data_IF_592290325743
#
_entry.id   IF_592290325743
#
_cell.length_a   1.000
_cell.length_b   1.000
_cell.length_c   1.000
_cell.angle_alpha   90.00
_cell.angle_beta   90.00
_cell.angle_gamma   90.00
#
_symmetry.space_group_name_H-M   'P 1'
#
loop_
_entity.id
_entity.type
_entity.pdbx_description
1 polymer ?
#
# COMPACT_ATOMS: atom_id res chain seq x y z
N UNK A 1 -12.85 26.42 -3.31
CA UNK A 1 -12.05 25.39 -4.27
C UNK A 1 -12.98 24.16 -4.38
N UNK A 2 -12.94 23.57 -5.45
CA UNK A 2 -13.61 22.25 -5.92
C UNK A 2 -13.50 21.02 -5.14
N UNK A 3 -13.85 20.28 -4.84
CA UNK A 3 -13.64 18.86 -4.41
C UNK A 3 -12.15 18.31 -4.85
N UNK A 4 -12.03 18.57 -6.12
CA UNK A 4 -10.71 17.96 -6.78
C UNK A 4 -9.38 18.92 -6.54
N UNK A 5 -9.79 20.31 -6.58
CA UNK A 5 -8.46 20.67 -6.28
C UNK A 5 -7.90 20.55 -5.42
N UNK A 6 -8.81 20.51 -4.06
CA UNK A 6 -8.60 19.96 -2.85
C UNK A 6 -7.65 18.67 -2.67
N UNK A 7 -8.43 17.66 -3.30
CA UNK A 7 -7.59 16.12 -3.61
C UNK A 7 -6.29 16.62 -4.35
N UNK A 8 -5.94 17.47 -4.93
CA UNK A 8 -4.82 17.36 -5.89
C UNK A 8 -3.74 17.91 -5.32
N UNK A 9 -4.07 19.21 -4.36
CA UNK A 9 -3.00 19.69 -3.40
C UNK A 9 -2.52 18.69 -2.46
N UNK A 10 -3.45 18.33 -1.47
CA UNK A 10 -3.59 17.08 -0.72
C UNK A 10 -1.78 16.37 -1.38
N UNK A 11 -2.74 15.26 -2.65
CA UNK A 11 -1.41 14.76 -2.80
C UNK A 11 -0.03 15.41 -3.55
N UNK A 12 -0.15 16.30 -3.98
CA UNK A 12 0.87 17.26 -4.41
C UNK A 12 2.01 17.44 -3.27
N UNK A 13 1.15 17.75 -1.94
CA UNK A 13 1.48 17.69 -0.56
C UNK A 13 2.48 16.80 0.07
N UNK A 14 1.79 15.48 -0.23
CA UNK A 14 2.19 14.33 -0.23
C UNK A 14 3.78 13.97 -0.60
N UNK A 15 3.61 14.05 -2.70
CA UNK A 15 4.33 13.28 -2.91
C UNK A 15 6.04 14.67 -2.93
N UNK A 16 5.57 15.76 -2.91
CA UNK A 16 6.68 16.92 -3.37
C UNK A 16 6.80 17.48 -2.24
N UNK A 17 6.83 17.57 -1.18
CA UNK A 17 7.35 17.89 0.06
C UNK A 17 8.88 17.11 0.15
N UNK A 18 9.98 17.71 0.30
CA UNK A 18 11.01 17.05 0.69
C UNK A 18 11.23 17.14 1.89
N UNK A 19 11.14 16.01 2.56
CA UNK A 19 11.17 15.46 3.89
C UNK A 19 12.57 15.21 4.73
N UNK A 20 12.67 15.78 5.57
CA UNK A 20 14.01 16.49 6.11
C UNK A 20 14.04 15.28 6.94
N UNK A 21 13.11 14.81 7.54
CA UNK A 21 13.08 13.55 8.98
C UNK A 21 12.03 13.86 9.98
N UNK A 22 12.09 13.12 11.17
CA UNK A 22 11.03 13.39 11.72
C UNK A 22 11.43 14.18 13.08
N UNK A 23 10.80 15.34 13.42
CA UNK A 23 10.86 16.56 14.10
C UNK A 23 11.34 15.39 15.72
N UNK A 24 11.35 16.46 16.82
CA UNK A 24 11.40 15.31 17.72
C UNK A 24 10.19 15.05 18.57
N UNK A 25 9.17 15.96 18.57
CA UNK A 25 7.61 14.66 19.14
C UNK A 25 7.44 13.85 17.94
N UNK A 26 7.63 14.12 16.74
CA UNK A 26 7.24 12.33 15.81
C UNK A 26 8.13 11.15 15.68
N UNK A 27 7.70 10.80 16.08
CA UNK A 27 7.53 8.91 15.39
C UNK A 27 7.42 8.16 14.00
N UNK A 28 8.51 7.48 13.88
CA UNK A 28 7.91 6.60 12.60
C UNK A 28 7.40 5.23 13.08
N UNK A 29 6.06 5.00 12.84
CA UNK A 29 5.66 3.65 12.89
C UNK A 29 5.34 3.31 11.89
N UNK A 30 4.61 1.53 11.67
CA UNK A 30 4.34 0.53 11.08
C UNK A 30 2.96 0.83 10.90
N UNK A 31 2.41 0.79 9.50
CA UNK A 31 1.15 0.16 9.80
C UNK A 31 0.18 -1.13 10.05
N UNK A 32 0.04 -1.94 11.15
CA UNK A 32 -0.55 -3.08 10.72
C UNK A 32 -1.84 -3.37 10.57
N UNK A 33 -2.95 -2.67 10.71
CA UNK A 33 -4.08 -2.96 10.10
C UNK A 33 -5.12 -1.44 10.41
N UNK A 34 -5.83 -1.77 9.39
CA UNK A 34 -7.18 -0.53 9.80
C UNK A 34 -8.01 -0.78 10.57
N UNK A 35 -8.62 -0.08 11.39
CA UNK A 35 -9.79 -0.55 12.44
C UNK A 35 -10.79 -0.15 12.13
N UNK A 36 -11.50 0.87 11.30
CA UNK A 36 -12.32 1.41 11.36
C UNK A 36 -12.00 3.01 11.45
N UNK A 37 -13.51 3.83 11.22
CA UNK A 37 -13.35 5.16 11.94
C UNK A 37 -12.21 6.33 11.28
N UNK A 38 -11.43 5.79 10.19
CA UNK A 38 -10.07 6.94 10.20
C UNK A 38 -9.12 6.50 11.15
N UNK A 39 -9.27 4.84 11.59
CA UNK A 39 -8.53 4.34 13.10
C UNK A 39 -7.94 3.84 12.27
N UNK A 40 -6.40 3.32 12.62
CA UNK A 40 -4.96 2.70 12.15
C UNK A 40 -4.53 2.44 13.33
N UNK A 41 -4.94 0.81 13.41
CA UNK A 41 -3.39 0.10 14.40
C UNK A 41 -1.92 0.16 13.90
N UNK A 42 -1.20 1.15 14.65
CA UNK A 42 -0.14 1.22 14.11
C UNK A 42 1.39 0.23 15.08
N UNK A 43 2.24 -0.25 14.85
CA UNK A 43 3.54 -0.83 15.91
C UNK A 43 4.53 -0.05 16.18
N UNK A 44 4.94 -0.03 17.14
CA UNK A 44 6.01 1.15 17.20
C UNK A 44 6.97 0.50 17.25
N UNK A 45 8.51 0.70 16.59
CA UNK A 45 9.75 -0.09 17.29
C UNK A 45 10.58 0.51 18.47
N UNK A 46 9.96 1.56 18.83
CA UNK A 46 11.17 2.07 19.83
C UNK A 46 10.19 1.64 21.57
N UNK A 47 9.18 1.75 21.33
CA UNK A 47 8.10 0.92 22.53
C UNK A 47 7.73 -0.19 22.30
N UNK A 48 7.86 -1.32 21.03
CA UNK A 48 7.62 -2.84 20.73
C UNK A 48 6.30 -2.99 21.07
N UNK A 49 5.19 -2.03 21.25
CA UNK A 49 3.70 -2.01 21.50
C UNK A 49 2.89 -1.30 20.09
N UNK A 50 1.57 -2.03 20.28
CA UNK A 50 0.45 -1.56 19.02
C UNK A 50 -0.17 -0.56 20.19
N UNK A 51 -0.73 0.20 19.16
CA UNK A 51 -1.84 1.09 19.50
C UNK A 51 -2.58 1.80 18.22
N UNK A 52 -3.65 2.75 18.18
CA UNK A 52 -4.71 3.09 17.34
C UNK A 52 -4.18 5.14 17.63
N UNK A 53 -4.11 4.77 16.05
CA UNK A 53 -3.98 6.16 15.57
C UNK A 53 -5.32 6.80 14.93
N UNK A 54 -4.83 8.19 15.04
CA UNK A 54 -5.79 8.75 13.95
C UNK A 54 -5.54 9.19 12.64
N UNK A 55 -5.88 9.30 11.39
CA UNK A 55 -6.03 9.96 10.43
C UNK A 55 -6.39 11.30 10.17
N UNK A 56 -5.67 12.52 10.11
CA UNK A 56 -6.21 14.29 9.69
C UNK A 56 -7.22 14.43 8.68
N UNK A 57 -8.09 14.82 9.18
CA UNK A 57 -9.12 15.01 8.24
C UNK A 57 -9.10 15.61 6.95
N UNK A 58 -7.80 15.80 6.60
CA UNK A 58 -7.01 16.08 5.34
C UNK A 58 -6.72 15.16 4.26
N UNK A 59 -6.57 14.08 5.12
CA UNK A 59 -6.26 12.86 4.12
C UNK A 59 -7.36 11.64 4.33
N UNK A 60 -8.30 12.25 4.92
CA UNK A 60 -9.59 11.51 4.65
C UNK A 60 -9.90 11.21 3.20
N UNK A 61 -10.31 9.66 2.35
CA UNK A 61 -11.00 10.09 1.09
C UNK A 61 -10.00 10.58 0.16
N UNK A 62 -8.89 11.05 0.84
CA UNK A 62 -7.79 11.39 -0.38
C UNK A 62 -6.44 10.27 -0.16
N UNK A 63 -6.12 9.48 1.09
CA UNK A 63 -5.34 9.06 1.03
C UNK A 63 -5.65 7.50 1.50
N UNK A 64 -5.06 6.73 1.01
CA UNK A 64 -4.91 4.91 1.34
C UNK A 64 -3.56 4.68 1.93
N UNK A 65 -3.93 3.99 2.70
CA UNK A 65 -2.86 3.05 3.76
C UNK A 65 -2.59 1.90 3.50
N UNK A 66 -1.85 1.03 3.49
CA UNK A 66 -1.91 0.05 3.17
C UNK A 66 -1.49 -0.56 4.77
N UNK A 67 -1.37 -2.42 5.06
CA UNK A 67 -0.82 -2.73 5.97
C UNK A 67 0.97 -2.77 5.28
N UNK A 68 1.74 -2.39 6.39
CA UNK A 68 3.35 -2.17 6.30
C UNK A 68 3.77 -1.19 5.28
N UNK A 69 3.06 -0.09 5.23
CA UNK A 69 3.25 1.00 5.16
C UNK A 69 4.01 1.59 6.53
N UNK A 70 4.99 2.50 5.92
CA UNK A 70 5.40 3.50 7.17
C UNK A 70 4.82 4.99 7.63
N UNK A 71 4.48 5.21 8.78
CA UNK A 71 4.19 6.74 8.54
C UNK A 71 4.84 7.53 9.98
N UNK A 72 4.52 8.68 9.61
CA UNK A 72 5.17 9.72 10.69
C UNK A 72 3.64 9.59 11.59
N UNK A 73 3.80 9.78 12.95
CA UNK A 73 2.62 9.99 13.54
C UNK A 73 3.35 10.91 14.85
N UNK A 74 2.49 12.18 15.27
CA UNK A 74 2.41 13.02 16.31
C UNK A 74 1.93 11.87 17.60
N UNK A 75 2.32 11.69 19.01
CA UNK A 75 1.35 11.35 19.47
C UNK A 75 0.95 12.31 20.78
N UNK A 76 -0.15 11.95 20.80
CA UNK A 76 -1.46 12.79 22.06
C UNK A 76 -1.20 12.39 23.10
N UNK A 77 -1.03 13.16 24.38
CA UNK A 77 -0.93 13.01 25.66
C UNK A 77 -2.84 12.90 25.86
N UNK A 78 -3.49 13.28 25.30
CA UNK A 78 -4.57 13.57 25.84
C UNK A 78 -5.77 11.94 25.42
N UNK A 79 -5.34 10.76 24.90
CA UNK A 79 -5.91 9.71 24.34
C UNK A 79 -5.81 8.92 25.29
N UNK A 80 -7.11 8.23 25.80
CA UNK A 80 -6.90 6.56 26.10
C UNK A 80 -6.75 5.82 25.61
N UNK A 81 -7.53 5.30 24.30
CA UNK A 81 -7.13 4.26 22.99
C UNK A 81 -6.60 4.55 22.07
N UNK A 82 -6.21 6.15 21.56
CA UNK A 82 -5.68 6.59 20.38
C UNK A 82 -4.78 7.45 21.33
N UNK A 83 -3.38 6.99 20.77
CA UNK A 83 -2.18 7.87 21.29
C UNK A 83 -1.40 8.63 20.21
N UNK A 84 -2.17 8.92 18.80
CA UNK A 84 -1.51 9.45 18.27
C UNK A 84 -2.48 9.99 16.70
N UNK A 85 -1.74 10.86 16.36
CA UNK A 85 -2.21 11.39 15.02
C UNK A 85 -1.42 11.40 13.55
N UNK A 86 -1.60 10.58 12.58
CA UNK A 86 -1.01 10.46 11.51
C UNK A 86 -0.40 11.57 10.63
N UNK A 87 0.87 12.30 10.45
CA UNK A 87 1.74 13.38 9.93
C UNK A 87 1.45 13.47 8.50
N UNK A 88 2.24 12.39 8.17
CA UNK A 88 2.41 11.56 7.24
C UNK A 88 2.44 10.59 6.51
N UNK A 89 2.50 10.21 5.63
CA UNK A 89 2.75 9.05 4.90
C UNK A 89 4.36 8.82 4.36
N UNK A 90 5.03 7.93 4.57
CA UNK A 90 5.81 7.43 4.04
C UNK A 90 6.31 6.90 2.60
N UNK A 91 7.13 7.54 1.89
CA UNK A 91 7.09 6.99 0.36
C UNK A 91 8.58 5.77 0.48
N UNK A 92 8.86 5.05 -0.22
CA UNK A 92 10.10 4.29 -0.72
C UNK A 92 11.25 4.72 -0.91
N UNK A 93 11.15 6.29 -1.25
CA UNK A 93 12.50 6.83 -1.67
C UNK A 93 12.69 7.77 0.02
N UNK A 94 12.03 8.12 0.93
CA UNK A 94 11.93 8.35 2.34
C UNK A 94 12.30 7.41 2.90
N UNK A 95 11.61 6.15 2.92
CA UNK A 95 12.50 5.02 3.82
C UNK A 95 13.75 4.86 3.83
N UNK A 96 14.20 4.73 2.19
CA UNK A 96 15.76 4.97 1.91
C UNK A 96 16.51 5.85 2.18
N UNK A 97 16.17 6.95 2.45
CA UNK A 97 17.03 7.89 2.84
C UNK A 97 16.70 8.05 4.36
N UNK A 98 15.81 7.50 5.02
CA UNK A 98 16.12 7.57 6.28
C UNK A 98 16.93 6.10 7.06
N UNK A 99 16.60 5.09 5.96
CA UNK A 99 17.72 3.94 6.04
C UNK A 99 19.36 4.69 6.14
N UNK A 100 19.67 5.79 5.33
CA UNK A 100 21.20 6.10 5.02
C UNK A 100 21.21 7.07 6.05
N UNK A 101 20.51 7.54 7.12
CA UNK A 101 20.38 8.41 8.11
C UNK A 101 20.66 7.28 9.31
N UNK A 102 20.42 6.35 9.13
CA UNK A 102 20.99 5.33 10.54
C UNK A 102 19.55 4.81 11.23
N UNK A 103 18.55 4.76 10.54
CA UNK A 103 17.16 4.33 10.68
C UNK A 103 16.92 2.65 10.49
N UNK A 104 17.31 2.07 11.43
CA UNK A 104 16.89 0.79 11.24
C UNK A 104 15.56 0.07 11.71
N UNK A 105 14.92 0.32 10.63
CA UNK A 105 13.60 -0.51 10.45
C UNK A 105 13.76 -1.61 9.91
N UNK A 106 13.02 -2.45 11.11
CA UNK A 106 12.94 -4.01 10.98
C UNK A 106 12.82 -4.31 10.07
N UNK A 107 13.71 -5.14 9.25
CA UNK A 107 13.29 -5.32 7.89
C UNK A 107 12.55 -6.71 7.89
N UNK A 108 11.27 -6.59 7.31
CA UNK A 108 10.24 -7.38 6.81
C UNK A 108 10.35 -7.60 5.68
N UNK A 109 10.42 -8.54 5.33
CA UNK A 109 10.93 -9.60 3.54
C UNK A 109 9.48 -8.74 3.36
N UNK A 110 9.67 -8.26 2.11
CA UNK A 110 8.34 -7.73 1.24
C UNK A 110 8.64 -8.81 0.04
N UNK A 111 8.01 -10.01 0.11
CA UNK A 111 8.14 -11.02 -0.88
C UNK A 111 6.33 -11.06 -0.70
N UNK A 112 6.25 -10.15 -1.70
CA UNK A 112 4.70 -10.52 -2.14
C UNK A 112 5.14 -11.80 -3.23
N UNK A 113 4.87 -12.75 -2.57
CA UNK A 113 4.63 -14.07 -2.95
C UNK A 113 3.90 -14.33 -4.18
N UNK A 114 4.01 -15.02 -5.48
CA UNK A 114 3.47 -14.56 -6.56
C UNK A 114 2.13 -15.88 -5.68
N UNK A 115 1.10 -15.12 -6.25
CA UNK A 115 -0.24 -16.04 -6.40
C UNK A 115 0.31 -16.91 -7.19
N UNK A 116 0.27 -18.01 -6.81
CA UNK A 116 0.79 -19.62 -7.68
C UNK A 116 -0.58 -20.16 -8.14
N UNK A 117 -1.42 -19.48 -7.97
CA UNK A 117 -2.84 -19.51 -9.14
C UNK A 117 -2.71 -19.22 -9.86
N UNK A 118 -2.14 -18.11 -10.96
CA UNK A 118 -1.80 -17.70 -11.89
C UNK A 118 -0.95 -19.04 -12.39
N UNK A 119 -1.19 -19.64 -14.13
CA UNK A 119 -0.65 -20.45 -14.50
C UNK A 119 0.83 -19.38 -15.07
N UNK A 120 2.06 -19.78 -15.05
CA UNK A 120 3.46 -18.99 -15.85
C UNK A 120 3.48 -19.66 -17.19
N UNK A 121 2.93 -18.06 -18.07
CA UNK A 121 3.02 -18.25 -19.80
C UNK A 121 4.27 -18.00 -19.28
N UNK A 122 5.35 -18.78 -20.07
CA UNK A 122 7.04 -18.69 -19.87
C UNK A 122 7.35 -18.35 -21.50
N UNK A 123 6.78 -18.83 -22.39
CA UNK A 123 7.03 -18.57 -23.56
C UNK A 123 5.52 -18.10 -24.53
N UNK A 124 6.49 -17.10 -25.45
CA UNK A 124 5.59 -16.44 -26.66
C UNK A 124 4.64 -17.88 -27.73
N UNK A 125 5.30 -19.44 -27.10
CA UNK A 125 4.58 -20.16 -28.42
C UNK A 125 3.54 -20.68 -27.67
N UNK A 126 2.85 -20.24 -26.36
CA UNK A 126 1.81 -21.00 -26.06
C UNK A 126 0.47 -19.68 -26.56
N UNK A 127 0.76 -18.79 -27.64
CA UNK A 127 -0.34 -17.97 -28.41
C UNK A 127 -0.39 -18.74 -29.80
N UNK A 128 0.07 -20.30 -29.70
CA UNK A 128 -0.81 -20.84 -31.29
C UNK A 128 -1.46 -22.07 -30.85
N UNK A 129 -2.61 -21.31 -30.04
CA UNK A 129 -4.06 -22.27 -30.05
C UNK A 129 -4.40 -22.69 -31.79
N UNK A 130 -4.44 -23.50 -32.38
CA UNK A 130 -4.44 -24.11 -33.84
C UNK A 130 -6.01 -23.93 -33.79
N UNK A 131 -6.32 -23.01 -34.93
CA UNK A 131 -8.17 -23.42 -35.28
C UNK A 131 -7.54 -24.38 -36.40
N UNK A 132 -7.83 -25.40 -35.80
CA UNK A 132 -7.68 -26.26 -37.27
C UNK A 132 -9.62 -26.35 -36.98
N UNK A 133 -10.50 -26.00 -37.98
CA UNK A 133 -11.40 -26.75 -38.29
C UNK A 133 -10.95 -27.45 -39.37
N UNK A 134 -11.77 -28.69 -38.50
CA UNK A 134 -12.14 -29.76 -39.56
C UNK A 134 -13.64 -30.13 -40.02
N UNK A 135 -14.02 -28.93 -41.05
CA UNK A 135 -15.17 -30.19 -41.67
C UNK A 135 -15.55 -30.81 -41.96
N UNK A 136 -15.67 -32.03 -41.06
CA UNK A 136 -16.36 -33.23 -41.80
C UNK A 136 -17.84 -33.01 -42.11
N UNK A 137 -17.63 -33.30 -44.25
CA UNK A 137 -18.06 -33.14 -44.62
C UNK A 137 -18.56 -35.10 -44.66
N UNK A 138 -19.90 -35.64 -44.47
CA UNK A 138 -20.14 -36.69 -44.29
C UNK A 138 -21.01 -37.35 -45.29
N UNK A 139 -20.46 -37.47 -46.53
CA UNK A 139 -21.49 -38.30 -47.85
C UNK A 139 -21.80 -39.60 -47.36
N UNK A 140 -23.27 -39.28 -47.12
CA UNK A 140 -24.19 -40.83 -46.81
C UNK A 140 -24.60 -40.87 -48.28
N UNK A 141 -24.15 -41.62 -49.08
CA UNK A 141 -25.00 -42.01 -50.15
C UNK A 141 -26.66 -42.88 -50.30
N UNK A 142 -27.15 -41.87 -50.95
CA UNK A 142 -28.28 -42.72 -50.99
C UNK A 142 -28.34 -44.67 -52.10
N UNK A 143 -28.17 -45.36 -51.44
CA UNK A 143 -28.26 -46.67 -52.28
C UNK A 143 -29.72 -46.92 -52.32
N UNK A 144 -30.84 -46.82 -53.71
CA UNK A 144 -31.73 -47.60 -53.79
C UNK A 144 -33.20 -48.10 -52.94
#
# INVERSE_FOLDING_TARGET
MSKATKRKHVQKEMLDTEWNGPTDKQRIVRIVAGRGNNLHEVFSVEDNETFLVSMPVKFRRNVWVKRNDYVVVEPITEGDRVRGEIVRVLNKEDLKLMKQKGWAGKKEENEILPNTNRPVVTTISDLSGTDTDTDHDDPSEDTD
#
